data_IF_570279426829
#
_entry.id   IF_570279426829
#
_cell.length_a   1.000
_cell.length_b   1.000
_cell.length_c   1.000
_cell.angle_alpha   90.00
_cell.angle_beta   90.00
_cell.angle_gamma   90.00
#
_symmetry.space_group_name_H-M   'P 1'
#
loop_
_entity.id
_entity.type
_entity.pdbx_description
1 polymer ?
#
# COMPACT_ATOMS: atom_id res chain seq x y z
N UNK A 1 44.11 -52.22 -39.38
CA UNK A 1 44.73 -51.85 -38.04
C UNK A 1 45.02 -50.42 -37.40
N UNK A 2 44.58 -50.27 -37.06
CA UNK A 2 44.70 -49.20 -35.18
C UNK A 2 43.52 -49.55 -34.69
N UNK A 3 43.77 -49.87 -33.45
CA UNK A 3 42.45 -49.56 -32.47
C UNK A 3 42.49 -48.30 -31.98
N UNK A 4 41.15 -48.07 -31.48
CA UNK A 4 40.36 -46.70 -30.73
C UNK A 4 41.13 -46.49 -29.20
N UNK A 5 41.27 -45.48 -28.52
CA UNK A 5 40.97 -45.88 -26.93
C UNK A 5 39.58 -45.40 -26.81
N UNK A 6 39.28 -45.77 -25.50
CA UNK A 6 38.93 -45.66 -24.28
C UNK A 6 38.10 -44.69 -23.52
N UNK A 7 36.68 -44.01 -24.01
CA UNK A 7 36.36 -43.11 -23.16
C UNK A 7 36.01 -43.69 -21.89
N UNK A 8 36.85 -42.70 -20.44
CA UNK A 8 36.65 -42.62 -19.21
C UNK A 8 35.57 -42.30 -18.80
N UNK A 9 34.69 -43.20 -18.16
CA UNK A 9 33.06 -42.28 -17.63
C UNK A 9 33.45 -41.58 -16.52
N UNK A 10 33.17 -40.57 -16.22
CA UNK A 10 32.83 -39.81 -15.25
C UNK A 10 31.79 -40.10 -14.20
N UNK A 11 31.86 -40.15 -13.26
CA UNK A 11 30.92 -40.22 -12.25
C UNK A 11 30.34 -39.33 -12.17
N UNK A 12 28.98 -38.62 -12.70
CA UNK A 12 28.28 -37.78 -12.12
C UNK A 12 27.87 -37.56 -10.70
N UNK A 13 28.07 -37.55 -9.96
CA UNK A 13 27.93 -37.18 -8.45
C UNK A 13 26.41 -37.08 -8.24
N UNK A 14 25.73 -37.96 -7.47
CA UNK A 14 24.34 -37.81 -6.87
C UNK A 14 24.24 -36.88 -6.06
N UNK A 15 23.65 -35.48 -6.28
CA UNK A 15 22.98 -35.21 -5.69
C UNK A 15 21.96 -35.36 -5.15
N UNK A 16 22.34 -35.35 -3.43
CA UNK A 16 21.16 -35.87 -2.84
C UNK A 16 19.76 -35.26 -2.56
N UNK A 17 18.66 -35.94 -2.63
CA UNK A 17 17.39 -35.86 -2.37
C UNK A 17 16.94 -35.10 -1.61
N UNK A 18 17.91 -34.14 -0.39
CA UNK A 18 17.54 -33.22 -0.40
C UNK A 18 17.45 -31.64 -0.52
N UNK A 19 18.15 -31.85 -1.92
CA UNK A 19 18.53 -30.64 -2.71
C UNK A 19 16.87 -30.75 -3.71
N UNK A 20 16.58 -31.88 -3.83
CA UNK A 20 15.55 -32.14 -4.67
C UNK A 20 14.24 -31.52 -4.26
N UNK A 21 14.13 -31.57 -2.98
CA UNK A 21 12.91 -30.89 -2.22
C UNK A 21 12.96 -29.58 -2.21
N UNK A 22 13.94 -28.85 -2.04
CA UNK A 22 14.05 -27.34 -2.01
C UNK A 22 13.30 -26.78 -2.87
N UNK A 23 13.79 -27.45 -4.47
CA UNK A 23 13.34 -26.99 -5.79
C UNK A 23 11.99 -26.99 -5.84
N UNK A 24 10.65 -28.02 -5.26
CA UNK A 24 9.44 -27.96 -5.02
C UNK A 24 8.86 -26.70 -4.94
N UNK A 25 9.76 -25.94 -4.02
CA UNK A 25 8.99 -24.91 -3.20
C UNK A 25 9.19 -23.83 -3.82
N UNK A 26 10.13 -23.72 -4.92
CA UNK A 26 10.01 -22.46 -5.63
C UNK A 26 8.74 -22.19 -6.71
N UNK A 27 7.83 -21.27 -5.93
CA UNK A 27 6.64 -20.31 -6.58
C UNK A 27 7.12 -19.95 -8.14
N UNK A 28 6.91 -20.53 -9.11
CA UNK A 28 6.89 -20.39 -9.84
C UNK A 28 6.19 -18.90 -10.13
N UNK A 29 6.73 -17.68 -10.62
CA UNK A 29 6.10 -16.14 -10.38
C UNK A 29 5.72 -16.15 -12.34
N UNK A 30 4.47 -16.40 -12.48
CA UNK A 30 3.73 -16.02 -13.89
C UNK A 30 3.91 -14.56 -13.97
N UNK A 31 4.04 -13.97 -15.10
CA UNK A 31 3.16 -12.61 -15.21
C UNK A 31 1.54 -12.87 -16.38
N UNK A 32 1.49 -13.88 -16.31
CA UNK A 32 -0.07 -14.52 -16.74
C UNK A 32 -1.03 -14.47 -15.64
N UNK A 33 -1.64 -12.86 -15.69
CA UNK A 33 -3.02 -13.15 -14.75
C UNK A 33 -4.03 -14.18 -14.75
N UNK A 34 -4.69 -14.75 -13.90
CA UNK A 34 -5.86 -15.35 -13.77
C UNK A 34 -6.99 -14.42 -14.61
N UNK A 35 -8.09 -15.24 -15.11
CA UNK A 35 -9.63 -14.71 -15.51
C UNK A 35 -9.91 -13.59 -14.59
N UNK A 36 -10.38 -14.03 -13.32
CA UNK A 36 -10.73 -13.67 -12.02
C UNK A 36 -9.98 -12.28 -11.78
N UNK A 37 -8.41 -12.37 -12.12
CA UNK A 37 -7.96 -10.77 -12.06
C UNK A 37 -7.62 -9.94 -13.04
N UNK A 38 -7.87 -10.38 -14.25
CA UNK A 38 -8.30 -9.37 -15.27
C UNK A 38 -9.40 -8.94 -15.06
N UNK A 39 -10.54 -9.87 -14.58
CA UNK A 39 -12.11 -9.22 -14.42
C UNK A 39 -12.06 -8.23 -13.32
N UNK A 40 -11.05 -7.96 -12.09
CA UNK A 40 -11.05 -7.59 -11.45
C UNK A 40 -10.50 -5.88 -11.44
N UNK A 41 -9.51 -6.21 -12.68
CA UNK A 41 -8.62 -5.07 -13.06
C UNK A 41 -9.32 -4.27 -13.81
N UNK A 42 -9.78 -4.87 -15.05
CA UNK A 42 -11.07 -4.08 -15.87
C UNK A 42 -11.50 -3.72 -15.25
N UNK A 43 -12.60 -3.92 -14.37
CA UNK A 43 -13.75 -3.22 -13.35
C UNK A 43 -13.01 -2.06 -13.08
N UNK A 44 -12.12 -2.19 -11.78
CA UNK A 44 -11.80 -1.22 -10.77
C UNK A 44 -10.87 -0.06 -12.41
N UNK A 45 -10.18 -0.52 -13.62
CA UNK A 45 -10.12 0.10 -14.80
C UNK A 45 -11.58 1.24 -15.04
N UNK A 46 -12.07 0.22 -15.29
CA UNK A 46 -13.15 0.94 -15.94
C UNK A 46 -14.36 2.25 -15.27
N UNK A 47 -14.37 1.83 -14.13
CA UNK A 47 -14.60 2.54 -13.05
C UNK A 47 -14.03 3.75 -12.50
N UNK A 48 -12.63 3.90 -12.94
CA UNK A 48 -11.63 4.72 -12.57
C UNK A 48 -11.72 5.70 -13.71
N UNK A 49 -11.89 5.18 -14.70
CA UNK A 49 -12.03 6.48 -16.04
C UNK A 49 -13.31 6.69 -16.14
N UNK A 50 -14.04 6.35 -15.65
CA UNK A 50 -15.46 6.61 -15.48
C UNK A 50 -16.10 8.10 -14.34
N UNK A 51 -15.72 7.27 -13.29
CA UNK A 51 -16.13 8.27 -11.96
C UNK A 51 -14.89 8.91 -11.07
N UNK A 52 -13.53 8.61 -11.56
CA UNK A 52 -12.41 8.86 -11.00
C UNK A 52 -11.57 9.85 -11.68
N UNK A 53 -11.57 9.82 -12.59
CA UNK A 53 -10.17 10.74 -13.64
C UNK A 53 -10.77 12.03 -14.11
N UNK A 54 -12.12 12.11 -14.60
CA UNK A 54 -12.90 12.77 -14.64
C UNK A 54 -12.63 14.17 -13.68
N UNK A 55 -13.13 13.96 -12.16
CA UNK A 55 -13.16 14.38 -10.62
C UNK A 55 -12.18 14.74 -10.13
N UNK A 56 -10.71 14.14 -10.43
CA UNK A 56 -9.44 14.28 -9.55
C UNK A 56 -8.83 15.69 -9.30
N UNK A 57 -8.63 16.05 -10.34
CA UNK A 57 -8.33 17.77 -10.15
C UNK A 57 -9.14 18.24 -9.48
N UNK A 58 -10.54 18.42 -9.12
CA UNK A 58 -11.22 18.86 -8.70
C UNK A 58 -11.42 18.93 -7.71
N UNK A 59 -11.36 17.27 -6.96
CA UNK A 59 -11.34 16.86 -5.65
C UNK A 59 -9.83 16.93 -5.13
N UNK A 60 -8.70 17.09 -5.73
CA UNK A 60 -7.60 17.63 -5.12
C UNK A 60 -7.22 19.03 -4.67
N UNK A 61 -7.82 20.14 -5.52
CA UNK A 61 -8.11 21.28 -5.72
C UNK A 61 -8.36 21.75 -4.53
N UNK A 62 -9.73 21.12 -4.53
CA UNK A 62 -10.64 21.25 -3.41
C UNK A 62 -10.54 20.66 -2.04
N UNK A 63 -9.35 20.08 -2.12
CA UNK A 63 -9.22 18.67 -0.98
C UNK A 63 -10.33 17.89 -0.73
N UNK A 64 -11.39 17.70 -1.26
CA UNK A 64 -12.56 17.35 -1.21
C UNK A 64 -12.33 15.63 -0.87
N UNK A 65 -13.32 15.01 0.01
CA UNK A 65 -13.11 13.82 0.15
C UNK A 65 -14.04 12.82 -0.78
N UNK A 66 -13.63 11.65 -1.42
CA UNK A 66 -14.36 11.41 -2.64
C UNK A 66 -15.89 10.47 -2.18
N UNK A 67 -16.53 10.87 -1.51
CA UNK A 67 -17.38 9.76 -0.97
C UNK A 67 -18.38 9.13 -1.53
N UNK A 68 -19.18 9.45 -2.72
CA UNK A 68 -19.74 8.97 -3.77
C UNK A 68 -18.98 7.49 -4.42
N UNK A 69 -17.49 8.02 -4.97
CA UNK A 69 -16.50 7.16 -5.59
C UNK A 69 -16.18 6.03 -4.24
N UNK A 70 -15.89 6.14 -3.02
CA UNK A 70 -15.90 5.01 -2.09
C UNK A 70 -17.30 4.60 -1.86
N UNK A 71 -18.48 4.87 -1.94
CA UNK A 71 -19.49 4.28 -1.54
C UNK A 71 -20.17 3.24 -2.72
N UNK A 72 -19.85 3.94 -4.50
CA UNK A 72 -19.92 2.95 -5.23
C UNK A 72 -18.87 2.10 -5.04
N UNK A 73 -17.77 2.12 -4.76
CA UNK A 73 -16.48 0.92 -4.72
C UNK A 73 -17.02 -0.36 -3.68
N UNK A 74 -17.76 0.59 -2.44
CA UNK A 74 -18.42 -0.44 -1.68
C UNK A 74 -19.01 -1.33 -2.27
N UNK A 75 -20.56 -1.26 -3.26
CA UNK A 75 -21.34 -1.72 -3.87
C UNK A 75 -20.41 -2.60 -4.73
N UNK A 76 -19.43 -2.60 -5.56
CA UNK A 76 -18.60 -3.20 -6.27
C UNK A 76 -17.35 -4.65 -5.25
N UNK A 77 -17.78 -4.32 -3.87
CA UNK A 77 -16.87 -5.07 -3.21
C UNK A 77 -15.51 -4.86 -3.08
N UNK A 78 -15.20 -3.76 -3.43
CA UNK A 78 -13.83 -3.55 -3.31
C UNK A 78 -13.33 -2.46 -2.07
N UNK A 79 -14.07 -2.43 -1.37
CA UNK A 79 -14.04 -2.30 0.14
C UNK A 79 -13.83 -3.45 1.08
N UNK A 80 -13.74 -4.27 0.75
CA UNK A 80 -13.23 -5.61 1.39
C UNK A 80 -12.94 -6.57 0.98
N UNK A 81 -12.67 -6.27 -0.43
CA UNK A 81 -11.86 -7.52 -1.62
C UNK A 81 -11.49 -8.19 -1.09
N UNK A 82 -9.85 -8.58 -0.07
CA UNK A 82 -9.72 -9.85 0.34
C UNK A 82 -10.33 -10.39 1.62
N UNK A 83 -11.31 -10.11 2.14
CA UNK A 83 -12.13 -10.34 3.46
C UNK A 83 -12.79 -11.67 3.17
N UNK A 84 -13.06 -12.21 4.07
CA UNK A 84 -14.16 -13.59 3.42
C UNK A 84 -15.39 -13.15 3.22
N UNK A 85 -15.54 -14.12 2.28
CA UNK A 85 -17.42 -13.78 1.78
C UNK A 85 -18.23 -14.06 3.21
N UNK A 86 -18.17 -14.41 4.68
CA UNK A 86 -19.09 -14.84 5.05
C UNK A 86 -18.92 -13.41 5.92
N UNK A 87 -18.32 -12.68 6.19
CA UNK A 87 -18.39 -11.08 6.29
C UNK A 87 -18.32 -9.94 5.55
N UNK A 88 -18.95 -10.14 4.46
CA UNK A 88 -19.56 -9.56 2.86
C UNK A 88 -18.15 -9.20 2.17
N UNK A 89 -17.05 -9.70 2.35
CA UNK A 89 -15.80 -9.90 1.19
C UNK A 89 -15.93 -10.64 0.43
N UNK A 90 -15.00 -9.73 -0.59
CA UNK A 90 -14.95 -10.64 -2.31
C UNK A 90 -13.87 -12.68 -1.94
N UNK A 91 -13.39 -12.07 -0.68
CA UNK A 91 -12.42 -13.58 -0.91
C UNK A 91 -11.25 -13.67 -1.77
N UNK A 92 -10.74 -12.34 -1.96
CA UNK A 92 -9.88 -12.46 -3.21
C UNK A 92 -8.40 -12.11 -2.68
N UNK A 93 -6.79 -12.57 -3.91
CA UNK A 93 -6.36 -13.03 -3.56
C UNK A 93 -5.21 -11.07 -3.43
N UNK A 94 -4.27 -11.01 -2.98
CA UNK A 94 -3.77 -9.84 -3.04
C UNK A 94 -3.26 -9.14 -4.23
N UNK A 95 -2.58 -10.10 -5.26
CA UNK A 95 -2.75 -9.13 -6.23
C UNK A 95 -4.09 -9.13 -7.17
N UNK A 96 -4.94 -9.14 -6.56
CA UNK A 96 -5.96 -9.16 -7.29
C UNK A 96 -6.67 -7.66 -6.78
N UNK A 97 -6.15 -7.13 -5.16
CA UNK A 97 -6.50 -6.25 -4.59
C UNK A 97 -5.58 -5.07 -5.32
N UNK A 98 -3.84 -5.42 -5.12
CA UNK A 98 -3.28 -4.42 -5.36
C UNK A 98 -3.41 -4.27 -7.21
N UNK A 99 -3.58 -5.29 -8.37
CA UNK A 99 -4.29 -4.91 -9.43
C UNK A 99 -5.21 -3.47 -9.29
N UNK A 100 -6.41 -3.78 -8.95
CA UNK A 100 -7.52 -2.74 -8.54
C UNK A 100 -6.86 -1.24 -7.58
N UNK A 101 -6.23 -1.31 -6.46
CA UNK A 101 -5.39 -0.09 -6.46
C UNK A 101 -4.90 0.55 -6.78
N UNK A 102 -3.99 -0.35 -7.78
CA UNK A 102 -3.30 0.23 -9.25
C UNK A 102 -4.65 1.20 -10.12
N UNK A 103 -5.21 0.47 -10.56
CA UNK A 103 -5.67 1.82 -11.94
C UNK A 103 -6.49 2.63 -11.18
N UNK A 104 -7.45 2.31 -9.43
CA UNK A 104 -8.16 3.39 -8.82
C UNK A 104 -7.33 4.59 -8.52
N UNK A 105 -5.81 4.63 -8.27
CA UNK A 105 -4.71 4.97 -8.53
C UNK A 105 -4.60 5.92 -9.90
N UNK A 106 -4.29 5.25 -10.28
CA UNK A 106 -4.10 5.76 -11.72
C UNK A 106 -5.38 6.64 -12.50
N UNK A 107 -6.82 6.32 -11.74
CA UNK A 107 -7.64 7.31 -11.62
C UNK A 107 -7.69 8.36 -11.17
N UNK A 108 -6.99 8.41 -9.50
CA UNK A 108 -7.38 9.35 -8.60
C UNK A 108 -6.71 8.50 -7.50
N UNK A 109 -5.19 9.34 -7.22
CA UNK A 109 -4.52 8.81 -6.37
C UNK A 109 -5.03 8.90 -5.25
N UNK A 110 -5.47 10.06 -4.80
CA UNK A 110 -6.43 9.78 -3.61
C UNK A 110 -7.52 9.16 -2.78
N UNK A 111 -8.03 8.79 -4.16
CA UNK A 111 -9.20 7.48 -3.58
C UNK A 111 -8.44 6.26 -4.08
N UNK A 112 -7.20 6.08 -4.67
CA UNK A 112 -6.32 4.47 -4.44
C UNK A 112 -5.73 4.19 -3.11
N UNK A 113 -5.69 5.50 -2.43
CA UNK A 113 -4.77 5.57 -1.36
C UNK A 113 -5.71 5.06 -0.22
N UNK A 114 -7.48 5.66 -0.34
CA UNK A 114 -8.35 5.57 0.51
C UNK A 114 -8.60 4.08 0.45
N UNK A 115 -8.43 3.76 -0.47
CA UNK A 115 -9.15 1.86 -0.44
C UNK A 115 -8.05 1.53 -0.26
N UNK A 116 -6.33 1.63 -0.78
CA UNK A 116 -4.98 0.98 -0.03
C UNK A 116 -5.22 0.65 1.47
N UNK A 117 -5.38 2.11 2.32
CA UNK A 117 -4.88 1.94 3.38
C UNK A 117 -6.48 1.18 4.17
N UNK A 118 -7.87 1.49 3.81
CA UNK A 118 -8.84 0.88 4.42
C UNK A 118 -8.56 -0.85 4.00
N UNK A 119 -8.16 -1.03 2.72
CA UNK A 119 -8.27 -2.83 2.75
C UNK A 119 -7.20 -3.72 3.42
N UNK A 120 -5.55 -3.09 3.22
CA UNK A 120 -4.21 -3.47 3.72
C UNK A 120 -4.20 -3.50 4.97
N UNK A 121 -4.64 -2.39 5.69
CA UNK A 121 -4.12 -2.24 7.12
C UNK A 121 -4.88 -2.11 7.64
N UNK A 122 -6.43 -2.25 7.60
CA UNK A 122 -7.76 -2.24 8.76
C UNK A 122 -8.65 -3.33 8.66
N UNK A 123 -9.07 -4.06 7.00
CA UNK A 123 -9.95 -4.75 6.78
C UNK A 123 -9.16 -6.00 7.17
N UNK A 124 -8.05 -6.44 6.43
CA UNK A 124 -6.74 -6.94 6.78
C UNK A 124 -6.55 -8.01 7.91
N UNK A 125 -6.26 -6.57 8.91
CA UNK A 125 -5.91 -6.71 9.81
C UNK A 125 -6.78 -7.45 10.96
N UNK A 126 -8.33 -6.87 10.31
CA UNK A 126 -9.39 -8.11 11.38
C UNK A 126 -10.14 -9.01 10.49
N UNK A 127 -9.87 -9.52 9.59
CA UNK A 127 -9.39 -10.60 9.01
C UNK A 127 -8.97 -11.60 9.07
N UNK A 128 -7.69 -11.13 9.16
CA UNK A 128 -6.68 -12.36 9.57
C UNK A 128 -6.85 -12.31 10.95
N UNK A 129 -6.63 -11.39 11.95
CA UNK A 129 -6.12 -11.61 13.32
C UNK A 129 -6.95 -11.62 14.47
N UNK A 130 -8.64 -10.86 13.94
CA UNK A 130 -9.77 -10.68 15.07
C UNK A 130 -10.40 -12.46 15.26
N UNK A 131 -11.02 -12.39 16.25
CA UNK A 131 -11.90 -13.24 16.66
C UNK A 131 -13.41 -12.86 15.38
N UNK A 132 -14.18 -14.49 15.90
CA UNK A 132 -15.25 -14.29 15.34
C UNK A 132 -16.16 -13.07 15.71
N UNK A 133 -16.11 -12.63 17.34
CA UNK A 133 -17.02 -11.19 17.70
C UNK A 133 -16.50 -9.91 17.22
N UNK A 134 -15.68 -10.09 16.87
CA UNK A 134 -14.51 -9.29 16.82
C UNK A 134 -15.05 -8.47 15.26
N UNK A 135 -14.99 -9.57 14.67
CA UNK A 135 -15.01 -9.83 12.55
C UNK A 135 -16.48 -9.47 12.14
N UNK A 136 -17.59 -9.71 13.41
CA UNK A 136 -18.84 -9.32 13.25
C UNK A 136 -19.03 -8.09 14.00
N UNK A 137 -18.55 -7.24 14.42
CA UNK A 137 -18.00 -5.80 15.10
C UNK A 137 -18.06 -4.94 14.19
N UNK A 138 -16.22 -5.52 13.94
CA UNK A 138 -15.48 -4.39 13.23
C UNK A 138 -15.20 -5.05 11.96
N UNK A 139 -16.01 -5.83 10.70
CA UNK A 139 -15.63 -6.54 10.10
C UNK A 139 -16.53 -6.05 8.40
N UNK A 140 -17.62 -6.37 9.11
CA UNK A 140 -19.05 -6.56 8.12
C UNK A 140 -19.32 -5.42 7.79
N UNK A 141 -19.59 -4.19 8.12
CA UNK A 141 -20.09 -3.36 7.88
C UNK A 141 -18.87 -2.36 6.87
N UNK A 142 -17.58 -2.65 7.33
CA UNK A 142 -16.09 -2.26 7.15
C UNK A 142 -16.13 -2.67 5.73
N UNK A 143 -16.14 -3.93 5.15
CA UNK A 143 -16.61 -4.70 3.90
C UNK A 143 -17.80 -3.69 3.06
N UNK A 144 -18.86 -3.30 3.41
CA UNK A 144 -19.96 -2.34 2.61
C UNK A 144 -19.82 -1.05 2.55
N UNK A 145 -18.37 -0.65 3.12
CA UNK A 145 -17.96 1.19 2.91
C UNK A 145 -17.80 1.74 4.32
N UNK A 146 -18.36 1.11 5.22
CA UNK A 146 -17.69 1.83 6.45
C UNK A 146 -15.88 2.03 6.55
N UNK A 147 -15.25 3.19 7.10
CA UNK A 147 -14.51 2.96 6.53
C UNK A 147 -13.65 2.84 7.96
N UNK A 148 -12.45 2.15 8.02
CA UNK A 148 -11.70 1.66 9.07
C UNK A 148 -9.89 2.55 8.85
N UNK A 149 -9.35 2.74 10.28
CA UNK A 149 -8.26 3.69 10.20
C UNK A 149 -7.22 3.01 10.91
N UNK A 150 -5.90 3.13 10.66
CA UNK A 150 -5.00 2.15 11.44
C UNK A 150 -3.72 3.58 11.76
N UNK A 151 -3.78 3.27 13.00
CA UNK A 151 -3.07 4.66 14.15
C UNK A 151 -2.08 3.91 14.65
N UNK A 152 -0.73 4.43 14.24
CA UNK A 152 0.04 3.75 15.08
C UNK A 152 1.46 4.46 15.04
N UNK A 153 1.46 5.87 14.19
CA UNK A 153 1.96 6.89 14.29
C UNK A 153 1.87 7.58 15.35
N UNK A 154 3.23 8.31 15.92
CA UNK A 154 2.64 9.35 17.23
C UNK A 154 3.73 10.35 16.92
N UNK A 155 3.50 11.79 17.42
CA UNK A 155 4.47 12.53 16.59
C UNK A 155 5.86 12.46 17.02
N UNK A 156 6.45 11.82 18.61
CA UNK A 156 7.87 11.22 18.57
C UNK A 156 8.12 9.87 17.99
N UNK A 157 7.29 9.35 17.65
CA UNK A 157 7.58 7.94 16.80
C UNK A 157 6.87 7.49 15.83
N UNK A 158 7.69 7.68 14.37
CA UNK A 158 7.26 7.34 13.39
C UNK A 158 8.00 6.30 12.55
N UNK A 159 9.48 6.41 12.37
CA UNK A 159 9.77 5.29 11.99
C UNK A 159 10.40 4.10 12.96
N UNK A 160 10.96 4.66 14.28
CA UNK A 160 11.07 3.85 15.44
C UNK A 160 9.40 3.81 16.19
N UNK A 161 8.84 2.44 15.40
CA UNK A 161 7.67 2.14 15.91
C UNK A 161 8.15 1.41 17.53
N UNK A 162 8.47 1.36 17.78
CA UNK A 162 8.51 0.45 19.51
C UNK A 162 9.20 1.71 20.21
N UNK A 163 8.99 3.34 19.79
CA UNK A 163 8.90 3.85 20.40
C UNK A 163 8.01 4.49 20.49
N UNK A 164 6.92 4.10 20.71
CA UNK A 164 5.26 4.37 20.72
C UNK A 164 5.04 4.80 22.42
N UNK A 165 3.98 5.94 22.57
CA UNK A 165 4.05 6.51 23.93
C UNK A 165 2.55 6.25 24.62
N UNK A 166 1.40 6.29 23.60
CA UNK A 166 0.69 5.85 23.66
C UNK A 166 -0.16 4.65 24.79
N UNK A 167 -0.22 4.72 26.02
CA UNK A 167 -0.28 4.43 26.98
C UNK A 167 -1.66 3.37 27.08
N UNK A 168 -1.56 2.37 27.89
CA UNK A 168 -3.16 1.44 27.73
C UNK A 168 -2.92 0.54 29.07
N UNK A 169 -3.67 1.13 30.29
CA UNK A 169 -3.44 0.87 31.66
C UNK A 169 -4.89 -0.67 31.97
N UNK A 170 -4.54 -1.28 32.25
CA UNK A 170 -5.11 -2.39 32.67
C UNK A 170 -6.34 -2.11 34.15
N UNK A 171 -7.35 -1.51 33.57
CA UNK A 171 -8.23 -1.56 34.93
C UNK A 171 -9.73 -2.04 34.98
N UNK A 172 -9.98 -3.04 35.81
CA UNK A 172 -10.55 -4.52 35.88
C UNK A 172 -10.78 -5.23 34.31
N UNK A 173 -12.11 -5.32 33.65
CA UNK A 173 -11.95 -5.70 32.46
C UNK A 173 -11.78 -4.74 31.19
N UNK A 174 -10.82 -3.67 31.03
CA UNK A 174 -10.78 -2.71 30.23
C UNK A 174 -9.55 -2.23 30.07
N UNK A 175 -9.08 -2.06 29.30
CA UNK A 175 -7.71 -0.94 29.04
C UNK A 175 -8.64 0.46 29.08
N UNK A 176 -7.27 1.54 30.11
CA UNK A 176 -7.48 2.93 29.64
C UNK A 176 -6.76 3.21 28.37
N UNK A 177 -6.91 3.88 27.45
CA UNK A 177 -5.75 4.40 26.65
C UNK A 177 -5.93 5.75 26.64
N UNK A 178 -4.65 6.27 26.80
CA UNK A 178 -3.86 7.77 26.71
C UNK A 178 -2.69 7.93 26.32
N UNK A 179 -2.87 9.03 24.99
CA UNK A 179 -1.96 9.67 24.14
C UNK A 179 -2.38 9.98 22.93
N UNK A 180 -1.57 10.56 22.00
CA UNK A 180 -1.41 11.18 20.56
C UNK A 180 -1.20 10.24 19.60
N UNK A 181 -2.03 9.88 18.58
CA UNK A 181 -2.01 9.58 17.02
C UNK A 181 -1.83 10.34 16.05
N UNK A 182 -0.37 10.38 15.13
CA UNK A 182 -0.38 11.36 13.87
C UNK A 182 -0.74 10.66 12.61
N UNK A 183 -1.32 11.59 11.89
CA UNK A 183 -1.23 11.15 9.99
C UNK A 183 -2.33 9.48 9.60
N UNK A 184 -3.01 10.19 10.72
CA UNK A 184 -4.18 8.50 10.81
C UNK A 184 -5.53 8.76 9.43
N UNK A 185 -4.62 8.46 8.24
CA UNK A 185 -5.67 8.36 7.47
C UNK A 185 -6.89 7.41 7.62
N UNK A 186 -8.19 8.26 6.97
CA UNK A 186 -9.37 7.82 6.86
C UNK A 186 -10.04 8.16 8.53
N UNK A 187 -8.84 8.73 9.27
CA UNK A 187 -9.97 8.97 10.68
C UNK A 187 -11.06 9.99 10.83
N UNK A 188 -11.52 10.56 9.77
CA UNK A 188 -12.67 12.01 9.67
C UNK A 188 -13.60 11.34 9.62
N UNK A 189 -13.22 10.63 8.34
CA UNK A 189 -14.87 9.58 8.07
C UNK A 189 -15.00 8.45 8.18
N UNK A 190 -13.73 7.91 9.28
CA UNK A 190 -13.59 6.77 9.67
C UNK A 190 -14.72 6.00 10.73
N UNK A 191 -15.52 4.98 11.35
CA UNK A 191 -15.47 4.51 11.85
C UNK A 191 -15.06 3.18 13.21
N UNK A 192 -14.31 3.43 13.22
CA UNK A 192 -12.71 2.55 14.13
C UNK A 192 -11.65 2.96 13.55
N UNK A 193 -11.00 2.47 14.39
CA UNK A 193 -9.46 2.71 14.57
C UNK A 193 -8.77 1.21 14.81
N UNK A 194 -8.19 0.53 14.28
CA UNK A 194 -7.14 -0.05 14.79
C UNK A 194 -5.63 0.99 15.20
N UNK A 195 -5.35 0.63 16.46
CA UNK A 195 -4.93 1.49 17.05
C UNK A 195 -3.84 0.74 18.03
N UNK A 196 -2.63 1.52 18.46
CA UNK A 196 -1.36 0.75 18.89
C UNK A 196 -1.10 1.14 20.01
N UNK A 197 -1.15 0.67 21.43
CA UNK A 197 -0.51 1.34 22.52
C UNK A 197 0.42 0.36 23.41
N UNK A 198 1.17 1.09 24.42
CA UNK A 198 2.40 0.25 25.16
C UNK A 198 1.56 0.15 26.57
N UNK A 199 1.82 -1.17 27.23
CA UNK A 199 1.86 -1.50 28.67
C UNK A 199 2.14 -0.97 29.52
N UNK A 200 3.93 -1.22 29.17
CA UNK A 200 4.90 -0.21 29.34
C UNK A 200 5.84 0.26 28.66
N UNK A 201 6.51 1.32 28.51
CA UNK A 201 7.42 2.01 27.50
C UNK A 201 8.93 1.46 27.38
N UNK A 202 9.16 1.34 28.66
CA UNK A 202 10.20 0.09 29.21
C UNK A 202 10.26 -0.89 28.23
N UNK A 203 9.58 -1.83 28.06
CA UNK A 203 9.40 -2.55 27.37
C UNK A 203 9.78 -2.82 26.01
N UNK A 204 9.62 -1.50 25.36
CA UNK A 204 9.49 -1.12 23.64
C UNK A 204 8.75 -2.33 22.89
N UNK A 205 9.34 -2.82 22.21
CA UNK A 205 8.23 -3.90 21.20
C UNK A 205 7.61 -4.78 21.60
N UNK A 206 7.85 -5.25 22.83
CA UNK A 206 7.22 -6.05 23.46
C UNK A 206 6.34 -5.93 24.40
N UNK A 207 6.09 -4.19 25.04
CA UNK A 207 4.63 -3.80 25.61
C UNK A 207 3.98 -3.18 24.70
N UNK A 208 3.43 -3.80 23.10
CA UNK A 208 3.03 -3.28 22.50
C UNK A 208 1.57 -3.99 22.42
N UNK A 209 0.55 -3.16 22.57
CA UNK A 209 -0.73 -3.99 22.49
C UNK A 209 -1.55 -3.38 21.21
N UNK A 210 -2.61 -3.89 19.92
CA UNK A 210 -3.03 -3.43 18.98
C UNK A 210 -4.56 -3.66 20.01
N UNK A 211 -5.53 -2.84 19.56
CA UNK A 211 -6.75 -2.59 19.92
C UNK A 211 -7.73 -2.19 18.76
N UNK A 212 -9.33 -3.02 18.83
CA UNK A 212 -10.06 -2.16 17.81
C UNK A 212 -11.18 -0.94 18.56
N UNK A 213 -10.83 -0.07 18.20
CA UNK A 213 -11.91 0.89 18.85
C UNK A 213 -12.72 1.60 18.24
N UNK A 214 -14.27 1.51 18.31
CA UNK A 214 -15.16 2.66 17.44
C UNK A 214 -14.67 4.26 17.95
N UNK A 215 -14.58 4.73 16.90
CA UNK A 215 -14.37 6.04 16.85
C UNK A 215 -15.19 7.20 17.43
N UNK A 216 -16.21 7.12 17.66
CA UNK A 216 -17.24 7.68 18.44
C UNK A 216 -17.25 7.04 19.80
N UNK A 217 -16.37 6.61 20.22
CA UNK A 217 -15.74 6.16 21.66
C UNK A 217 -15.47 7.40 22.54
N UNK A 218 -15.94 7.98 23.51
CA UNK A 218 -16.01 9.05 24.78
C UNK A 218 -14.59 9.04 24.92
N UNK A 219 -14.34 10.00 24.79
CA UNK A 219 -12.17 10.52 24.69
C UNK A 219 -11.68 10.30 23.50
N UNK A 220 -12.21 10.21 22.14
CA UNK A 220 -11.51 10.39 21.08
C UNK A 220 -11.77 11.29 20.60
N UNK A 221 -11.03 12.45 20.30
CA UNK A 221 -11.07 13.22 19.62
C UNK A 221 -9.92 13.65 18.20
N UNK A 222 -10.51 13.85 17.18
CA UNK A 222 -10.41 13.83 15.76
C UNK A 222 -10.20 15.34 15.87
N UNK A 223 -8.09 15.74 15.36
CA UNK A 223 -8.18 17.05 15.05
C UNK A 223 -8.04 17.20 14.03
N UNK A 224 -8.04 18.26 13.32
CA UNK A 224 -7.92 19.15 11.90
C UNK A 224 -7.33 18.58 10.67
N UNK A 225 -7.85 18.35 9.52
CA UNK A 225 -7.51 17.54 8.50
C UNK A 225 -6.23 18.10 8.31
N UNK A 226 -5.22 17.10 7.78
CA UNK A 226 -3.32 17.63 7.56
C UNK A 226 -3.19 18.60 6.47
N UNK A 227 -2.13 19.44 6.28
CA UNK A 227 -2.29 20.31 4.78
C UNK A 227 -1.01 19.81 4.55
N UNK A 228 -1.39 18.58 3.25
CA UNK A 228 -0.20 18.00 2.76
C UNK A 228 -0.44 18.27 1.09
N UNK A 229 0.88 18.00 0.49
CA UNK A 229 1.29 18.48 -1.01
C UNK A 229 1.10 17.37 -1.82
N UNK A 230 0.53 16.08 -1.43
CA UNK A 230 0.40 14.45 -2.41
C UNK A 230 -1.51 14.22 -1.75
N UNK A 231 -2.21 13.37 -2.59
CA UNK A 231 -3.25 12.94 -2.18
C UNK A 231 -4.17 13.76 -1.76
N UNK A 232 -4.54 14.44 -2.01
CA UNK A 232 -4.87 16.03 -1.09
C UNK A 232 -6.25 16.16 -0.37
N UNK A 233 -6.93 14.78 -1.07
CA UNK A 233 -8.63 14.59 -1.23
C UNK A 233 -8.68 13.45 -0.29
N UNK A 234 -7.90 12.41 0.07
CA UNK A 234 -7.41 11.81 1.17
C UNK A 234 -7.29 12.14 2.29
N UNK A 235 -7.97 12.02 3.28
CA UNK A 235 -7.64 12.64 4.60
C UNK A 235 -6.99 11.92 5.81
N UNK A 236 -5.94 12.86 6.08
CA UNK A 236 -5.19 12.08 7.43
C UNK A 236 -5.58 13.30 8.71
N UNK A 237 -5.52 12.98 9.96
CA UNK A 237 -5.85 13.69 11.04
C UNK A 237 -4.91 13.18 12.12
N UNK A 238 -4.43 14.18 13.30
CA UNK A 238 -4.00 13.96 14.45
C UNK A 238 -5.50 13.23 15.42
N UNK A 239 -4.92 11.88 16.05
CA UNK A 239 -5.86 11.15 17.26
C UNK A 239 -5.54 11.62 18.29
N UNK A 240 -6.66 12.23 19.25
CA UNK A 240 -6.05 11.93 20.08
C UNK A 240 -6.83 11.53 21.40
N UNK A 241 -6.28 10.67 22.50
CA UNK A 241 -7.02 9.46 23.27
C UNK A 241 -7.00 10.05 24.74
N UNK A 242 -8.14 10.47 25.56
CA UNK A 242 -8.21 11.28 26.87
C UNK A 242 -8.92 10.19 27.45
N UNK A 243 -8.45 8.82 27.65
CA UNK A 243 -8.92 8.46 29.10
C UNK A 243 -9.83 7.16 28.59
N UNK A 244 -9.39 6.60 27.32
CA UNK A 244 -10.40 6.35 26.06
C UNK A 244 -10.67 4.36 27.18
N UNK A 245 -11.91 3.83 27.13
CA UNK A 245 -12.09 2.88 28.31
C UNK A 245 -12.26 1.93 26.62
N UNK A 246 -11.56 1.12 27.19
CA UNK A 246 -11.60 -0.13 25.46
C UNK A 246 -11.55 -1.39 26.31
N UNK A 247 -12.88 -2.50 26.10
CA UNK A 247 -13.26 -3.72 26.63
C UNK A 247 -11.86 -4.27 26.12
N UNK A 248 -11.40 -5.54 26.89
CA UNK A 248 -10.29 -6.32 26.81
C UNK A 248 -10.84 -7.50 25.76
N UNK A 249 -12.20 -7.24 25.32
CA UNK A 249 -12.37 -8.23 24.40
C UNK A 249 -12.12 -7.82 22.29
N UNK A 250 -11.75 -6.80 23.31
CA UNK A 250 -11.31 -5.50 21.70
C UNK A 250 -9.90 -5.49 21.16
N UNK A 251 -8.95 -6.40 22.16
CA UNK A 251 -7.84 -6.77 21.77
C UNK A 251 -7.38 -7.25 20.83
N UNK A 252 -6.90 -6.91 19.54
CA UNK A 252 -6.60 -8.13 18.54
C UNK A 252 -4.99 -8.94 19.38
N UNK A 253 -5.57 -10.53 18.89
CA UNK A 253 -4.20 -11.19 19.68
C UNK A 253 -3.99 -10.96 21.42
N UNK A 254 -2.32 -10.87 21.52
CA UNK A 254 -1.88 -11.37 22.58
C UNK A 254 -1.59 -10.27 23.29
N UNK A 255 -1.42 -9.09 24.54
CA UNK A 255 -0.96 -8.39 25.31
C UNK A 255 0.80 -8.66 24.60
N UNK A 256 1.52 -7.65 23.95
CA UNK A 256 2.81 -8.01 23.79
C UNK A 256 2.65 -8.30 22.15
N UNK A 257 1.93 -8.93 21.51
CA UNK A 257 1.98 -9.10 20.07
C UNK A 257 1.91 -7.86 19.32
N UNK A 258 1.57 -7.13 19.58
CA UNK A 258 1.04 -5.39 19.35
C UNK A 258 1.90 -5.19 17.90
N UNK A 259 3.43 -5.24 18.71
CA UNK A 259 4.54 -5.16 17.52
C UNK A 259 4.50 -6.11 16.28
N UNK A 260 4.61 -7.42 16.69
CA UNK A 260 4.51 -8.25 15.24
C UNK A 260 3.33 -8.03 14.52
N UNK A 261 2.14 -7.83 15.38
CA UNK A 261 0.61 -7.92 14.12
C UNK A 261 1.40 -6.67 13.69
N UNK A 262 1.33 -5.48 13.75
CA UNK A 262 2.09 -4.00 13.48
C UNK A 262 2.93 -4.26 12.06
N UNK A 263 3.99 -4.83 12.17
CA UNK A 263 5.55 -5.23 11.11
C UNK A 263 4.63 -6.33 9.76
N UNK A 264 3.61 -7.20 10.47
CA UNK A 264 3.21 -8.27 9.61
C UNK A 264 2.23 -7.36 8.39
N UNK A 265 1.44 -6.37 9.51
CA UNK A 265 0.47 -5.62 8.44
C UNK A 265 1.17 -4.61 7.71
N UNK A 266 2.07 -3.89 8.11
CA UNK A 266 2.98 -3.03 7.21
C UNK A 266 3.68 -3.70 6.16
N UNK A 267 4.01 -4.93 5.99
CA UNK A 267 4.24 -6.12 4.93
C UNK A 267 3.18 -5.97 3.74
N UNK A 268 2.28 -6.23 3.96
CA UNK A 268 1.18 -6.36 3.56
C UNK A 268 0.65 -4.48 2.85
N UNK A 269 1.03 -3.50 3.59
CA UNK A 269 0.61 -2.13 3.13
C UNK A 269 1.60 -1.75 2.35
N UNK A 270 2.72 -2.47 2.63
CA UNK A 270 4.03 -1.97 1.79
C UNK A 270 3.68 -2.20 -0.33
N UNK A 271 2.12 -3.15 -0.20
CA UNK A 271 2.14 -3.72 -1.49
C UNK A 271 1.12 -2.50 -1.69
N UNK A 272 0.29 -2.96 -1.34
CA UNK A 272 -0.48 -1.38 -1.49
C UNK A 272 -0.06 -0.14 -1.66
N UNK A 273 0.80 0.22 -0.86
CA UNK A 273 1.99 1.59 -1.42
C UNK A 273 2.49 1.45 -2.84
N UNK A 274 3.11 0.25 -3.39
CA UNK A 274 3.66 0.27 -3.85
C UNK A 274 2.82 -0.07 -5.54
N UNK A 275 1.44 -1.01 -5.22
CA UNK A 275 0.37 -0.60 -6.35
C UNK A 275 -0.35 0.73 -6.65
N UNK A 276 -0.21 1.57 -5.97
CA UNK A 276 -0.83 2.78 -5.72
C UNK A 276 0.71 3.74 -6.29
N UNK A 277 1.84 3.42 -5.99
CA UNK A 277 2.81 4.77 -7.08
C UNK A 277 2.67 3.82 -8.26
N UNK A 278 2.93 2.80 -8.34
CA UNK A 278 2.49 2.31 -9.82
C UNK A 278 1.28 2.99 -10.93
N UNK A 279 0.16 3.27 -10.23
CA UNK A 279 -1.01 3.81 -10.68
C UNK A 279 -0.70 5.53 -10.80
N UNK A 280 -0.31 6.22 -10.29
CA UNK A 280 0.71 7.35 -10.46
C UNK A 280 1.35 7.66 -11.13
N UNK A 281 1.96 6.26 -11.03
CA UNK A 281 3.76 6.60 -12.27
C UNK A 281 2.80 5.79 -14.00
N UNK A 282 2.04 5.30 -13.65
CA UNK A 282 1.25 4.86 -15.16
C UNK A 282 0.44 6.30 -15.66
N UNK A 283 -0.34 6.67 -14.51
CA UNK A 283 -0.98 8.04 -15.54
C UNK A 283 -0.44 9.14 -15.67
N UNK A 284 0.85 8.99 -15.02
CA UNK A 284 2.02 10.10 -15.64
C UNK A 284 2.76 9.72 -16.20
N UNK A 285 2.71 8.39 -17.25
CA UNK A 285 3.23 8.04 -18.25
C UNK A 285 2.08 8.32 -19.53
N UNK A 286 0.79 8.20 -19.00
CA UNK A 286 -0.54 8.54 -20.50
C UNK A 286 -1.07 9.69 -20.49
N UNK A 287 -0.78 10.80 -19.63
CA UNK A 287 -0.16 11.70 -19.76
C UNK A 287 1.12 12.21 -20.34
N UNK A 288 1.49 12.02 -20.14
CA UNK A 288 3.10 12.38 -21.25
C UNK A 288 3.13 11.85 -22.48
N UNK A 289 1.86 10.76 -23.15
CA UNK A 289 2.35 10.15 -24.39
C UNK A 289 1.43 11.08 -24.74
N UNK A 290 0.12 11.17 -24.25
CA UNK A 290 -0.99 11.64 -24.76
C UNK A 290 -0.40 13.18 -25.40
N UNK A 291 -0.31 14.20 -24.41
CA UNK A 291 0.32 15.39 -24.80
C UNK A 291 1.75 15.09 -25.97
N UNK A 292 2.53 14.61 -25.72
CA UNK A 292 3.58 14.29 -26.91
C UNK A 292 2.88 14.01 -27.97
N UNK A 293 2.02 13.73 -28.16
CA UNK A 293 1.16 13.16 -29.48
C UNK A 293 0.39 14.31 -30.21
N UNK A 294 0.02 15.42 -29.45
CA UNK A 294 -0.55 15.88 -29.60
C UNK A 294 0.12 17.68 -30.05
N UNK A 295 1.15 17.85 -28.98
CA UNK A 295 1.83 19.10 -29.35
C UNK A 295 2.61 19.01 -30.16
N UNK A 296 2.49 20.31 -30.90
CA UNK A 296 3.77 20.52 -32.19
C UNK A 296 4.64 21.49 -31.72
N UNK A 297 5.95 21.10 -32.36
CA UNK A 297 7.25 21.84 -31.81
C UNK A 297 8.14 21.58 -33.20
N UNK A 298 8.24 22.81 -33.24
CA UNK A 298 9.80 22.44 -34.69
C UNK A 298 8.56 21.85 -35.56
N UNK A 299 7.99 22.24 -35.84
CA UNK A 299 6.65 21.68 -37.22
C UNK A 299 6.66 20.36 -37.17
N UNK A 300 6.70 19.70 -35.83
CA UNK A 300 5.99 18.04 -35.60
C UNK A 300 5.80 17.42 -34.61
N UNK A 301 4.74 16.53 -34.01
CA UNK A 301 4.17 16.38 -33.12
C UNK A 301 5.77 15.80 -32.11
N UNK A 302 5.63 16.09 -30.56
CA UNK A 302 7.18 16.36 -29.55
C UNK A 302 7.31 14.62 -29.52
N UNK A 303 6.75 13.80 -29.93
CA UNK A 303 6.55 12.59 -29.94
C UNK A 303 7.85 12.19 -31.18
N UNK A 304 8.00 12.85 -31.71
CA UNK A 304 8.61 12.75 -33.35
C UNK A 304 9.59 13.14 -33.01
N UNK A 305 10.57 13.66 -31.46
CA UNK A 305 11.48 14.18 -31.30
C UNK A 305 12.33 13.32 -30.50
N UNK A 306 13.58 13.09 -30.85
CA UNK A 306 14.23 11.55 -29.92
C UNK A 306 14.56 11.95 -28.79
N UNK A 307 14.66 13.15 -28.57
CA UNK A 307 15.16 13.35 -26.75
C UNK A 307 14.07 12.96 -25.85
N UNK A 308 12.25 13.29 -26.52
CA UNK A 308 11.12 12.84 -26.10
C UNK A 308 10.64 11.68 -25.85
N UNK A 309 10.85 10.59 -27.49
CA UNK A 309 11.10 9.27 -27.20
C UNK A 309 12.17 8.76 -26.39
N UNK A 310 12.80 8.61 -25.95
CA UNK A 310 14.15 8.82 -25.09
C UNK A 310 13.35 8.76 -23.67
N UNK A 311 12.97 9.73 -23.22
CA UNK A 311 12.48 10.14 -22.02
C UNK A 311 10.98 9.06 -21.80
N UNK A 312 10.08 9.12 -23.06
CA UNK A 312 8.88 8.27 -22.88
C UNK A 312 9.62 6.01 -22.51
N UNK A 313 10.06 6.28 -23.38
CA UNK A 313 10.84 5.03 -23.33
C UNK A 313 11.37 4.67 -21.89
N UNK A 314 11.93 5.26 -21.20
CA UNK A 314 12.83 5.37 -19.96
C UNK A 314 11.20 4.93 -19.04
N UNK A 315 10.39 6.22 -18.99
CA UNK A 315 9.46 6.31 -17.70
C UNK A 315 8.95 4.82 -17.85
N UNK A 316 8.51 4.28 -19.41
CA UNK A 316 8.34 2.98 -19.67
C UNK A 316 8.67 1.51 -18.93
N UNK A 317 10.03 1.45 -18.98
CA UNK A 317 10.68 0.77 -17.95
C UNK A 317 10.73 1.13 -16.70
N UNK A 318 10.43 2.13 -16.08
CA UNK A 318 10.37 2.53 -14.68
C UNK A 318 9.17 2.09 -14.38
N UNK A 319 8.07 2.22 -14.68
CA UNK A 319 6.89 1.82 -14.79
C UNK A 319 6.41 0.45 -14.96
N UNK A 320 7.45 -0.39 -15.75
CA UNK A 320 6.99 -1.82 -16.09
C UNK A 320 8.04 -2.61 -14.92
N UNK A 321 9.01 -2.48 -14.50
CA UNK A 321 10.04 -2.91 -13.23
C UNK A 321 9.23 -2.11 -12.00
N UNK A 322 8.82 -1.59 -11.65
CA UNK A 322 7.99 -1.33 -10.68
C UNK A 322 6.96 -2.09 -10.44
N UNK A 323 6.22 -2.62 -11.75
CA UNK A 323 4.93 -2.96 -11.44
C UNK A 323 5.00 -4.58 -11.13
N UNK A 324 6.63 -5.32 -12.30
CA UNK A 324 6.61 -6.50 -11.89
C UNK A 324 7.41 -6.84 -10.38
N UNK A 325 7.93 -5.93 -9.67
CA UNK A 325 7.99 -6.26 -8.11
C UNK A 325 7.11 -6.36 -7.12
N UNK A 326 6.04 -5.06 -8.05
CA UNK A 326 4.61 -5.08 -6.80
C UNK A 326 4.27 -6.25 -7.26
N UNK A 327 3.94 -6.93 -8.42
CA UNK A 327 2.91 -8.20 -8.35
C UNK A 327 3.61 -9.05 -7.66
N UNK A 328 4.88 -10.09 -7.99
CA UNK A 328 5.95 -10.64 -7.48
C UNK A 328 5.32 -10.48 -5.75
N UNK A 329 5.18 -9.45 -5.22
CA UNK A 329 5.17 -8.86 -3.97
C UNK A 329 3.80 -9.31 -2.90
N UNK A 330 2.92 -8.91 -4.25
CA UNK A 330 1.72 -9.44 -3.69
C UNK A 330 1.39 -11.06 -4.12
N UNK A 331 2.13 -11.60 -4.47
CA UNK A 331 2.17 -13.28 -5.15
C UNK A 331 3.30 -13.72 -3.99
N UNK A 332 3.92 -13.50 -3.61
CA UNK A 332 4.76 -14.22 -2.57
C UNK A 332 5.22 -13.03 -1.49
N UNK A 333 4.11 -12.52 -0.39
CA UNK A 333 4.40 -11.67 0.65
C UNK A 333 5.34 -11.53 1.37
N UNK A 334 6.41 -11.51 1.69
CA UNK A 334 7.52 -11.12 2.68
C UNK A 334 7.96 -10.05 2.62
N UNK A 335 8.23 -9.68 3.78
CA UNK A 335 8.84 -8.49 4.21
C UNK A 335 10.28 -7.88 3.11
N UNK A 336 10.99 -8.90 2.42
CA UNK A 336 11.98 -8.32 1.86
C UNK A 336 11.35 -8.32 -0.01
N UNK A 337 10.43 -8.71 -0.04
CA UNK A 337 10.04 -8.17 -1.69
C UNK A 337 8.78 -7.51 -1.41
N UNK A 338 8.40 -7.08 0.03
CA UNK A 338 7.35 -5.74 -0.17
C UNK A 338 7.96 -4.49 0.03
N UNK A 339 9.07 -4.39 1.13
CA UNK A 339 10.21 -3.28 1.19
C UNK A 339 11.24 -3.19 -0.41
N UNK A 340 11.26 -4.22 -1.51
CA UNK A 340 11.58 -3.93 -2.56
C UNK A 340 10.87 -3.68 -3.28
N UNK A 341 9.76 -4.23 -3.13
CA UNK A 341 8.05 -3.50 -4.31
C UNK A 341 8.34 -1.66 -4.03
N UNK A 342 8.00 -1.73 -2.25
CA UNK A 342 7.75 -0.48 -2.31
C UNK A 342 8.38 0.40 -3.10
N UNK A 343 10.12 0.39 -2.24
CA UNK A 343 11.43 1.21 -2.90
C UNK A 343 11.38 1.55 -4.39
N UNK A 344 10.77 0.09 -5.40
CA UNK A 344 11.28 0.37 -6.43
C UNK A 344 10.08 1.15 -7.09
N UNK A 345 8.93 1.16 -6.65
CA UNK A 345 7.45 1.67 -6.63
C UNK A 345 7.87 3.46 -6.69
N UNK A 346 7.82 3.90 -5.61
CA UNK A 346 8.41 5.06 -4.79
C UNK A 346 8.99 6.10 -5.62
N UNK A 347 10.39 5.25 -6.18
CA UNK A 347 11.33 6.10 -6.68
C UNK A 347 11.51 6.02 -8.56
N UNK A 348 10.66 5.22 -8.99
CA UNK A 348 10.27 5.24 -10.38
C UNK A 348 8.77 6.16 -10.23
N UNK A 349 7.72 5.71 -9.72
CA UNK A 349 6.67 6.52 -9.84
C UNK A 349 7.44 8.24 -9.48
N UNK A 350 8.28 9.02 -8.44
CA UNK A 350 9.12 10.37 -8.84
C UNK A 350 9.69 10.64 -10.08
N UNK A 351 10.59 9.59 -10.48
CA UNK A 351 11.02 9.94 -11.89
C UNK A 351 10.11 9.41 -12.63
N UNK A 352 9.36 9.17 -13.35
CA UNK A 352 8.13 8.76 -14.52
C UNK A 352 7.48 10.59 -14.27
N UNK A 353 7.29 10.81 -13.05
CA UNK A 353 6.41 11.97 -12.52
C UNK A 353 7.08 13.02 -13.39
N UNK A 354 8.32 13.72 -12.76
CA UNK A 354 9.71 14.65 -12.84
C UNK A 354 9.20 14.63 -14.64
N UNK A 355 9.45 13.23 -15.47
CA UNK A 355 9.73 13.22 -16.68
C UNK A 355 8.50 14.29 -17.42
N UNK A 356 7.06 13.37 -17.04
CA UNK A 356 5.84 13.94 -16.93
C UNK A 356 5.93 15.29 -17.56
N UNK A 357 5.98 16.47 -15.95
CA UNK A 357 6.35 17.43 -16.29
C UNK A 357 7.48 18.38 -16.52
N UNK A 358 8.56 17.59 -17.52
CA UNK A 358 9.49 17.72 -18.20
C UNK A 358 9.11 17.88 -19.60
N UNK A 359 8.20 16.72 -20.33
CA UNK A 359 8.33 17.04 -21.31
C UNK A 359 7.06 17.57 -21.58
N UNK A 360 6.08 17.96 -20.38
CA UNK A 360 5.10 19.15 -20.82
C UNK A 360 5.61 20.73 -20.85
N UNK A 361 6.97 20.71 -19.84
CA UNK A 361 7.50 22.06 -19.98
C UNK A 361 6.40 23.04 -19.19
N UNK A 362 6.29 24.39 -19.51
CA UNK A 362 6.15 25.38 -18.46
C UNK A 362 4.24 24.85 -18.37
N UNK A 363 3.50 24.16 -18.61
CA UNK A 363 2.30 23.31 -18.53
C UNK A 363 2.60 22.52 -18.09
N UNK A 364 3.45 21.85 -17.64
CA UNK A 364 3.74 20.69 -16.21
C UNK A 364 3.74 21.66 -15.25
N UNK A 365 4.13 22.91 -14.89
CA UNK A 365 4.48 23.79 -13.86
C UNK A 365 2.45 24.12 -13.41
N UNK A 366 1.43 24.06 -14.39
CA UNK A 366 0.16 24.70 -13.79
C UNK A 366 -0.68 23.68 -13.58
N UNK A 367 -1.31 23.95 -13.03
CA UNK A 367 -2.13 23.22 -12.15
C UNK A 367 -3.63 22.68 -13.13
N UNK A 368 -4.00 23.68 -14.14
CA UNK A 368 -4.44 23.46 -15.30
C UNK A 368 -4.45 21.51 -16.28
N UNK A 369 -3.45 21.12 -15.62
CA UNK A 369 -2.51 19.98 -16.24
C UNK A 369 -2.05 18.95 -15.00
N UNK A 370 -2.76 17.56 -15.87
CA UNK A 370 -2.63 16.67 -14.55
C UNK A 370 -0.60 16.64 -14.05
N UNK A 371 0.25 17.03 -14.94
CA UNK A 371 1.26 16.84 -14.63
C UNK A 371 1.97 17.21 -13.34
N UNK A 372 1.53 18.07 -12.90
CA UNK A 372 1.91 18.80 -11.45
C UNK A 372 1.57 17.93 -10.10
N UNK A 373 0.23 17.66 -10.42
CA UNK A 373 -0.44 16.56 -9.49
C UNK A 373 0.08 15.58 -9.15
N UNK A 374 0.24 14.47 -10.38
CA UNK A 374 1.07 13.47 -10.34
C UNK A 374 2.40 13.67 -9.92
N UNK A 375 2.98 14.44 -10.02
CA UNK A 375 4.79 14.94 -9.15
C UNK A 375 4.16 14.68 -8.27
N UNK A 376 3.15 15.68 -7.48
CA UNK A 376 3.02 15.83 -5.50
C UNK A 376 2.82 14.42 -5.16
N UNK A 377 1.83 14.11 -5.97
CA UNK A 377 0.85 12.32 -5.42
C UNK A 377 2.16 11.41 -5.51
N UNK A 378 2.79 11.40 -6.65
CA UNK A 378 4.18 10.48 -6.71
C UNK A 378 5.29 10.87 -5.45
N UNK A 379 5.55 12.17 -4.91
CA UNK A 379 6.42 12.08 -3.92
C UNK A 379 6.10 11.83 -2.48
N UNK A 380 4.43 11.54 -2.34
CA UNK A 380 4.05 11.13 -1.13
C UNK A 380 4.47 9.46 -1.04
N UNK A 381 4.33 9.15 -2.05
CA UNK A 381 4.62 7.23 -2.14
C UNK A 381 5.83 6.90 -1.58
N UNK A 382 7.06 7.69 -1.51
CA UNK A 382 8.53 7.50 -1.13
C UNK A 382 8.36 7.52 0.76
N UNK A 383 7.41 8.60 1.00
CA UNK A 383 7.31 8.62 2.76
C UNK A 383 6.01 7.53 3.60
N UNK A 384 4.82 7.87 3.04
CA UNK A 384 4.18 6.80 4.14
C UNK A 384 4.23 5.69 3.47
N UNK A 385 3.94 4.42 4.70
CA UNK A 385 3.80 3.41 4.68
C UNK A 385 5.30 2.79 4.60
N UNK A 386 6.13 3.73 4.98
CA UNK A 386 7.43 3.41 5.42
C UNK A 386 8.48 4.06 4.57
N UNK A 387 9.58 5.16 5.23
CA UNK A 387 9.96 5.69 3.77
C UNK A 387 11.29 4.83 3.73
N UNK A 388 11.77 5.73 2.37
CA UNK A 388 12.61 4.82 1.29
C UNK A 388 14.06 4.34 1.89
N UNK A 389 13.98 5.15 2.72
CA UNK A 389 15.43 4.37 3.66
C UNK A 389 15.19 3.36 4.20
N UNK A 390 14.17 3.01 5.04
CA UNK A 390 13.51 1.52 5.33
C UNK A 390 13.53 0.72 5.06
N UNK A 391 12.93 0.43 3.99
CA UNK A 391 12.80 -0.03 2.67
C UNK A 391 13.97 -0.57 2.13
N UNK A 392 15.45 0.40 1.75
CA UNK A 392 16.83 -0.14 1.83
C UNK A 392 17.18 -0.48 2.85
N UNK A 393 17.20 -0.33 4.32
CA UNK A 393 17.61 -1.34 5.21
C UNK A 393 17.17 -1.93 5.43
N UNK A 394 15.84 -2.72 5.23
CA UNK A 394 15.21 -4.06 5.33
C UNK A 394 15.77 -4.85 3.78
N UNK A 395 15.79 -4.54 3.14
CA UNK A 395 15.90 -5.24 2.07
C UNK A 395 17.93 -5.78 1.90
N UNK A 396 18.55 -4.68 2.47
CA UNK A 396 20.10 -5.23 3.10
C UNK A 396 20.27 -6.21 4.05
N UNK A 397 18.89 -5.73 5.42
CA UNK A 397 18.95 -7.06 6.26
C UNK A 397 19.16 -8.41 5.66
N UNK A 398 17.94 -8.79 5.24
CA UNK A 398 17.28 -10.37 4.85
C UNK A 398 18.34 -10.36 3.56
N UNK A 399 19.01 -9.99 2.49
CA UNK A 399 19.51 -10.10 1.48
C UNK A 399 21.21 -11.15 2.47
N UNK A 400 21.75 -9.71 3.51
CA UNK A 400 22.54 -10.62 4.00
C UNK A 400 22.22 -11.94 5.13
N UNK A 401 21.70 -11.81 5.61
CA UNK A 401 20.78 -13.37 6.12
C UNK A 401 20.68 -14.59 5.54
N UNK A 402 20.21 -13.95 4.04
CA UNK A 402 20.19 -15.30 3.19
C UNK A 402 21.25 -15.64 3.07
N UNK A 403 22.02 -15.08 2.66
CA UNK A 403 23.67 -15.31 2.27
C UNK A 403 24.30 -15.93 3.24
N UNK A 404 23.96 -15.65 4.30
CA UNK A 404 24.89 -16.52 6.15
C UNK A 404 24.07 -17.80 6.46
N UNK A 405 23.11 -17.90 5.21
CA UNK A 405 22.24 -19.10 5.18
C UNK A 405 22.12 -20.18 4.50
N UNK A 406 23.24 -19.81 3.41
CA UNK A 406 23.65 -20.43 2.28
C UNK A 406 25.10 -21.15 2.32
#
# INVERSE_FOLDING_TARGET
MATSPLLKSTKLGIYSHKCLKSLSQCRTFTTQLTEQQRTVQEMARNFANEHLKPNASHHDTEALFPFEPIKKLASMGLMGACASPEYGGLGLDYLSLALAVEELSRGCASTGMIVSIHNFLYVNLVNEKGTPEQKEIFLRDFTKGALGSFALSEPGAGTDVAGIQTKAVLDGNNYILNGKKTWVTNAIEGKALATFATVDPTLRHKGLVCFLVPIETEGIFRGQKERIISVRAATACPVTLEDVCVPQSYVVGQPGEGFRIAMEQLDQARIGIAAHAVGIAQSALDTAISYAKKRIAFGKPLSRLASVKDRLTEMCMLVETARLATYRAAVDVSTKNSAMAKYLAGRNATAVADHCVQILGGRGLSVNYDAERHYRDARGTQIYGGVTDIQKRLVGHYLLKEHDAL
#
